data_IF_996879116746
#
_entry.id   IF_996879116746
#
_cell.length_a   1.000
_cell.length_b   1.000
_cell.length_c   1.000
_cell.angle_alpha   90.00
_cell.angle_beta   90.00
_cell.angle_gamma   90.00
#
_symmetry.space_group_name_H-M   'P 1'
#
loop_
_entity.id
_entity.type
_entity.pdbx_description
1 polymer ?
#
# COMPACT_ATOMS: atom_id res chain seq x y z
N UNK A 1 -9.24 -4.49 -15.99
CA UNK A 1 -9.08 -3.38 -15.62
C UNK A 1 -8.12 -4.31 -13.86
N UNK A 2 -7.34 -3.09 -13.56
CA UNK A 2 -6.79 -3.42 -12.05
C UNK A 2 -7.68 -3.38 -10.84
N UNK A 3 -9.26 -2.94 -11.03
CA UNK A 3 -10.30 -3.18 -9.98
C UNK A 3 -11.61 -4.86 -10.41
N UNK A 4 -10.68 -5.67 -11.26
CA UNK A 4 -11.28 -6.63 -11.43
C UNK A 4 -11.32 -8.03 -10.82
N UNK A 5 -10.51 -7.49 -9.82
CA UNK A 5 -10.07 -9.06 -9.00
C UNK A 5 -10.61 -8.86 -7.86
N UNK A 6 -10.86 -10.43 -7.21
CA UNK A 6 -11.62 -10.30 -5.71
C UNK A 6 -10.27 -10.34 -4.93
N UNK A 7 -9.09 -10.42 -4.72
CA UNK A 7 -8.39 -10.28 -3.82
C UNK A 7 -7.31 -9.40 -3.69
N UNK A 8 -7.07 -8.57 -2.76
CA UNK A 8 -6.30 -7.52 -2.86
C UNK A 8 -5.56 -7.35 -1.62
N UNK A 9 -3.72 -7.29 -1.48
CA UNK A 9 -3.24 -7.20 -0.55
C UNK A 9 -2.32 -5.83 -0.52
N UNK A 10 -2.31 -5.27 0.25
CA UNK A 10 -2.22 -3.77 0.44
C UNK A 10 -1.04 -3.78 1.33
N UNK A 11 0.41 -3.30 1.14
CA UNK A 11 1.35 -3.29 1.58
C UNK A 11 2.23 -1.79 2.26
N UNK A 12 1.97 -1.46 3.14
CA UNK A 12 2.69 0.08 3.61
C UNK A 12 3.65 -0.27 4.95
N UNK A 13 4.83 0.48 5.10
CA UNK A 13 5.48 0.95 5.41
C UNK A 13 5.04 1.15 7.01
N UNK A 14 4.64 2.46 6.80
CA UNK A 14 3.71 3.54 8.35
C UNK A 14 2.53 3.89 7.93
N UNK A 15 1.81 4.01 9.02
CA UNK A 15 0.37 4.11 9.42
C UNK A 15 0.34 5.41 8.78
N UNK A 16 -0.53 5.25 7.33
CA UNK A 16 -1.02 6.44 6.75
C UNK A 16 -0.46 6.06 5.39
N UNK A 17 0.47 4.92 4.96
CA UNK A 17 0.88 4.98 3.57
C UNK A 17 0.19 4.55 2.58
N UNK A 18 -0.43 3.71 2.97
CA UNK A 18 -2.07 2.92 2.05
C UNK A 18 -3.07 4.24 1.64
N UNK A 19 -3.10 5.09 2.44
CA UNK A 19 -4.47 5.52 2.64
C UNK A 19 -3.64 7.04 1.82
N UNK A 20 -2.02 7.24 1.86
CA UNK A 20 -2.08 8.59 1.24
C UNK A 20 -1.86 7.91 -0.32
N UNK A 21 -1.43 7.10 -0.42
CA UNK A 21 -0.68 6.63 -1.85
C UNK A 21 -1.82 5.72 -2.52
N UNK A 22 -2.89 4.69 -2.01
CA UNK A 22 -3.66 4.38 -2.55
C UNK A 22 -5.58 4.33 -1.74
N UNK A 23 -6.05 5.28 -1.02
CA UNK A 23 -6.94 5.37 -0.28
C UNK A 23 -8.32 5.27 -1.77
N UNK A 24 -7.88 6.09 -2.30
CA UNK A 24 -8.83 6.34 -3.78
C UNK A 24 -9.17 5.19 -4.53
N UNK A 25 -7.54 4.41 -4.66
CA UNK A 25 -7.97 2.82 -5.43
C UNK A 25 -9.20 2.07 -4.50
N UNK A 26 -7.78 2.36 -3.10
CA UNK A 26 -9.17 0.99 -2.22
C UNK A 26 -10.69 1.28 -2.43
N UNK A 27 -11.03 2.79 -2.08
CA UNK A 27 -12.40 2.93 -2.42
C UNK A 27 -13.04 2.77 -3.68
N UNK A 28 -12.80 2.59 -4.47
CA UNK A 28 -12.95 2.50 -6.62
C UNK A 28 -12.73 1.00 -6.52
N UNK A 29 -12.50 0.61 -5.90
CA UNK A 29 -12.17 -0.87 -6.05
C UNK A 29 -13.47 -1.05 -5.37
N UNK A 30 -13.43 -1.09 -3.91
CA UNK A 30 -15.28 -1.51 -3.17
C UNK A 30 -16.32 -0.58 -3.71
N UNK A 31 -16.47 0.52 -4.44
CA UNK A 31 -17.39 0.79 -5.31
C UNK A 31 -17.69 0.24 -6.34
N UNK A 32 -16.46 -0.38 -7.32
CA UNK A 32 -17.24 -1.43 -8.18
C UNK A 32 -17.48 -2.36 -8.30
N UNK A 33 -16.98 -3.04 -6.93
CA UNK A 33 -16.86 -4.66 -6.44
C UNK A 33 -17.01 -4.70 -4.88
N UNK A 34 -18.52 -5.04 -4.65
CA UNK A 34 -18.44 -4.56 -3.32
C UNK A 34 -17.93 -6.11 -2.20
N UNK A 35 -17.81 -7.57 -3.59
CA UNK A 35 -17.61 -8.53 -2.91
C UNK A 35 -16.14 -8.90 -2.47
N UNK A 36 -15.68 -7.65 -3.37
CA UNK A 36 -14.16 -7.74 -3.59
C UNK A 36 -13.08 -7.60 -1.92
N UNK A 37 -12.31 -8.63 -1.93
CA UNK A 37 -11.70 -8.50 -0.60
C UNK A 37 -10.75 -7.84 -0.60
N UNK A 38 -10.38 -6.53 0.45
CA UNK A 38 -8.98 -5.28 0.34
C UNK A 38 -8.68 -5.93 2.05
N UNK A 39 -7.36 -6.40 2.00
CA UNK A 39 -6.49 -6.70 2.81
C UNK A 39 -5.40 -5.54 2.83
N UNK A 40 -5.21 -5.09 4.13
CA UNK A 40 -3.88 -3.73 4.46
C UNK A 40 -2.87 -4.13 5.57
N UNK A 41 -1.49 -4.32 5.47
CA UNK A 41 -1.05 -4.56 6.59
C UNK A 41 0.20 -3.43 7.05
N UNK A 42 0.23 -3.01 8.22
CA UNK A 42 1.48 -1.75 7.84
C UNK A 42 2.55 -2.16 8.78
N UNK A 43 3.48 -2.43 8.38
CA UNK A 43 4.58 -2.60 9.12
C UNK A 43 5.38 -2.42 9.83
N UNK A 44 5.29 -1.32 10.53
CA UNK A 44 6.21 -0.44 11.27
C UNK A 44 4.99 0.09 12.36
N UNK A 45 5.17 0.73 13.71
CA UNK A 45 5.08 1.37 14.57
C UNK A 45 4.53 2.91 14.21
N UNK A 46 5.32 3.39 12.99
CA UNK A 46 5.26 4.78 12.78
C UNK A 46 6.19 5.64 13.72
N UNK A 47 6.62 5.26 15.32
CA UNK A 47 7.39 5.80 16.16
C UNK A 47 8.23 7.10 15.61
N UNK A 48 8.59 7.05 14.66
CA UNK A 48 9.50 8.50 14.01
C UNK A 48 8.42 9.76 13.44
N UNK A 49 7.06 9.26 13.55
CA UNK A 49 6.96 10.29 12.26
C UNK A 49 6.33 11.42 13.88
N UNK A 50 4.88 12.54 13.31
CA UNK A 50 4.41 12.98 14.57
C UNK A 50 3.60 12.23 15.68
N UNK A 51 3.10 12.51 16.56
CA UNK A 51 2.28 11.96 17.48
C UNK A 51 3.12 10.78 18.33
N UNK A 52 2.15 10.04 19.11
CA UNK A 52 2.42 8.53 19.68
C UNK A 52 1.78 7.18 19.12
N UNK A 53 2.66 6.09 19.01
CA UNK A 53 2.12 4.97 18.56
C UNK A 53 0.90 4.52 18.45
N UNK A 54 -0.09 4.78 19.76
CA UNK A 54 -1.14 5.05 19.83
C UNK A 54 -2.46 5.69 19.38
N UNK A 55 -1.77 7.13 19.08
CA UNK A 55 -2.51 7.94 18.27
C UNK A 55 -2.53 7.32 16.65
N UNK A 56 -1.39 7.24 16.20
CA UNK A 56 -0.76 6.63 15.07
C UNK A 56 -2.30 5.63 14.26
N UNK A 57 -2.22 4.12 15.15
CA UNK A 57 -2.86 3.24 15.29
C UNK A 57 -4.35 3.57 15.46
N UNK A 58 -4.63 4.35 16.29
CA UNK A 58 -5.75 4.82 16.37
C UNK A 58 -6.79 5.61 15.03
N UNK A 59 -5.39 6.65 14.55
CA UNK A 59 -5.95 7.29 13.30
C UNK A 59 -6.25 5.97 11.85
N UNK A 60 -4.94 5.28 12.10
CA UNK A 60 -5.45 4.09 10.79
C UNK A 60 -6.46 3.34 11.23
N UNK A 61 -6.66 2.97 12.31
CA UNK A 61 -7.86 1.92 12.33
C UNK A 61 -9.12 2.54 11.67
N UNK A 62 -9.55 4.43 12.20
CA UNK A 62 -10.27 4.94 11.70
C UNK A 62 -10.65 5.19 10.11
N UNK A 63 -9.34 5.41 9.58
CA UNK A 63 -9.38 5.37 8.27
C UNK A 63 -9.22 3.83 7.90
N UNK A 64 -9.31 3.19 8.22
CA UNK A 64 -9.39 1.65 7.92
C UNK A 64 -11.12 1.53 7.86
N UNK A 65 -11.85 2.06 8.49
CA UNK A 65 -13.20 1.63 8.59
C UNK A 65 -13.72 1.93 7.95
N UNK A 66 -13.18 3.34 8.04
CA UNK A 66 -14.04 4.50 6.67
C UNK A 66 -13.71 4.37 5.04
N UNK A 67 -12.40 3.36 4.77
CA UNK A 67 -12.29 2.62 3.32
C UNK A 67 -13.23 1.57 3.12
N UNK A 68 -13.51 1.07 4.80
CA UNK A 68 -14.36 -0.55 4.66
C UNK A 68 -13.33 -1.48 4.21
N UNK A 69 -12.46 -1.58 4.06
CA UNK A 69 -11.31 -2.73 4.11
C UNK A 69 -11.68 -3.91 4.82
N UNK A 70 -11.08 -5.10 4.68
CA UNK A 70 -11.90 -6.66 5.10
C UNK A 70 -10.43 -6.67 6.33
N UNK A 71 -9.60 -6.61 6.14
CA UNK A 71 -8.82 -6.36 7.17
C UNK A 71 -7.58 -5.57 7.38
N UNK A 72 -7.23 -4.87 8.41
CA UNK A 72 -6.27 -4.02 8.30
C UNK A 72 -5.52 -4.63 9.69
N UNK A 73 -4.25 -4.76 9.67
CA UNK A 73 -3.43 -5.29 10.13
C UNK A 73 -1.53 -4.56 10.50
N UNK A 74 -1.41 -4.55 11.91
CA UNK A 74 -0.22 -4.31 12.01
C UNK A 74 0.75 -4.73 12.33
N UNK A 75 2.36 -4.91 11.90
CA UNK A 75 3.28 -5.82 12.33
C UNK A 75 4.22 -5.78 13.47
N UNK A 76 4.00 -3.89 14.08
CA UNK A 76 4.45 -3.68 14.82
C UNK A 76 6.43 -3.38 14.92
N UNK A 77 6.82 -3.56 13.72
CA UNK A 77 8.01 -3.48 13.59
C UNK A 77 8.84 -1.61 14.33
N UNK A 78 9.78 -1.40 14.21
CA UNK A 78 10.89 -0.31 14.35
C UNK A 78 10.44 0.71 13.23
N UNK A 79 10.10 1.67 13.35
CA UNK A 79 9.45 2.44 12.70
C UNK A 79 11.37 3.27 11.95
N UNK A 80 11.67 3.08 10.87
CA UNK A 80 13.06 3.72 11.06
C UNK A 80 14.11 2.41 10.71
N UNK A 81 13.25 1.23 11.15
CA UNK A 81 14.30 0.39 10.96
C UNK A 81 14.41 -1.13 9.74
N UNK A 82 12.98 -0.97 9.34
CA UNK A 82 13.25 -2.38 8.19
C UNK A 82 14.17 -2.84 7.44
N UNK A 83 14.84 -1.90 6.77
CA UNK A 83 16.24 -2.03 6.11
C UNK A 83 17.31 -2.80 6.59
N UNK A 84 17.46 -2.96 8.15
CA UNK A 84 17.89 -3.83 9.14
C UNK A 84 17.54 -5.20 8.93
N UNK A 85 16.61 -5.42 9.03
CA UNK A 85 15.37 -6.94 8.70
C UNK A 85 15.90 -7.64 7.82
N UNK A 86 16.89 -8.88 7.78
CA UNK A 86 16.85 -9.54 6.73
C UNK A 86 16.38 -10.71 7.07
N UNK A 87 15.24 -10.82 7.80
CA UNK A 87 14.02 -11.89 7.93
C UNK A 87 12.47 -11.10 7.15
N UNK A 88 12.70 -10.20 6.90
CA UNK A 88 11.26 -8.96 5.67
C UNK A 88 11.11 -9.48 4.65
N UNK A 89 12.02 -10.70 4.07
CA UNK A 89 10.90 -11.30 3.08
C UNK A 89 10.27 -12.25 3.34
N UNK A 90 10.81 -13.01 4.17
CA UNK A 90 9.61 -14.15 4.84
C UNK A 90 8.75 -13.75 4.95
N UNK A 91 8.35 -12.40 6.02
CA UNK A 91 7.38 -11.75 6.42
C UNK A 91 6.34 -11.25 5.40
N UNK A 92 6.83 -10.91 4.34
CA UNK A 92 6.25 -10.83 3.31
C UNK A 92 5.65 -11.74 2.78
N UNK A 93 6.55 -12.34 2.72
CA UNK A 93 6.22 -14.21 1.85
C UNK A 93 5.25 -14.84 2.52
N UNK A 94 4.77 -14.78 4.07
CA UNK A 94 3.94 -14.93 4.72
C UNK A 94 2.70 -14.40 4.69
N UNK A 95 2.25 -13.03 4.77
CA UNK A 95 1.62 -12.37 4.68
C UNK A 95 0.73 -12.66 3.09
N UNK A 96 1.87 -12.94 1.89
CA UNK A 96 1.32 -13.36 0.55
C UNK A 96 0.73 -14.06 0.42
N UNK A 97 0.95 -15.34 1.45
CA UNK A 97 0.52 -16.64 1.62
C UNK A 97 -0.73 -16.49 2.19
N UNK A 98 -0.80 -16.26 3.27
CA UNK A 98 -1.78 -15.72 4.02
C UNK A 98 -3.02 -15.71 3.23
N UNK A 99 -2.73 -14.19 2.62
CA UNK A 99 -3.98 -13.89 2.05
C UNK A 99 -3.96 -14.06 0.65
N UNK A 100 -3.11 -14.89 0.04
CA UNK A 100 -3.52 -15.23 -1.34
C UNK A 100 -4.29 -14.39 -2.11
N UNK A 101 -3.42 -12.91 -2.38
CA UNK A 101 -4.33 -12.02 -3.24
C UNK A 101 -3.64 -12.62 -4.69
N UNK A 102 -4.96 -11.79 -5.21
CA UNK A 102 -4.48 -12.18 -6.77
C UNK A 102 -4.12 -10.53 -7.57
N UNK A 103 -3.76 -8.96 -6.59
CA UNK A 103 -3.23 -8.45 -6.71
C UNK A 103 -2.31 -7.73 -4.99
N UNK A 104 -1.13 -7.44 -5.63
CA UNK A 104 -0.59 -6.88 -4.36
C UNK A 104 -0.19 -5.57 -4.97
N UNK A 105 -0.31 -4.84 -3.69
CA UNK A 105 0.54 -3.06 -4.07
C UNK A 105 0.62 -2.82 -2.78
N UNK A 106 2.04 -2.09 -3.08
CA UNK A 106 3.18 -2.07 -2.43
C UNK A 106 4.24 -1.00 -2.46
N UNK A 107 5.48 -0.63 -2.16
CA UNK A 107 5.79 0.39 -1.97
C UNK A 107 7.12 0.05 -3.01
N UNK A 108 7.92 1.13 -3.92
CA UNK A 108 8.50 1.13 -5.01
C UNK A 108 9.77 0.18 -4.42
N UNK A 109 10.58 -0.01 -5.43
CA UNK A 109 12.21 -1.25 -5.40
C UNK A 109 12.81 0.21 -4.68
N UNK A 110 12.73 1.65 -4.93
CA UNK A 110 14.07 2.57 -4.90
C UNK A 110 13.19 3.67 -4.29
N UNK A 111 13.19 4.12 -3.34
CA UNK A 111 12.59 4.76 -2.33
C UNK A 111 13.57 5.61 -1.81
N UNK A 112 13.71 7.06 -1.32
CA UNK A 112 14.15 8.08 -0.48
C UNK A 112 13.99 7.29 0.67
N UNK A 113 12.63 7.15 1.06
CA UNK A 113 12.87 6.57 2.21
C UNK A 113 13.60 5.18 2.82
N UNK A 114 13.74 5.27 3.66
CA UNK A 114 14.65 3.95 3.86
C UNK A 114 13.88 2.59 4.09
N UNK A 115 12.89 2.42 5.07
CA UNK A 115 11.91 1.67 5.32
C UNK A 115 10.87 0.98 3.96
N UNK A 116 10.66 2.36 3.04
CA UNK A 116 9.97 2.33 1.76
C UNK A 116 10.39 1.33 0.92
N UNK A 117 11.75 1.56 0.55
CA UNK A 117 12.57 0.90 -0.50
C UNK A 117 12.74 -0.71 0.02
N UNK A 118 13.32 -1.03 1.92
CA UNK A 118 13.49 -2.16 2.51
C UNK A 118 12.12 -2.77 1.59
N UNK A 119 10.62 -2.52 1.82
CA UNK A 119 10.10 -2.98 1.64
C UNK A 119 9.57 -3.39 0.07
N UNK A 120 9.98 -2.37 -0.55
CA UNK A 120 9.81 -2.77 -1.81
C UNK A 120 10.81 -3.76 -2.19
N UNK A 121 12.01 -3.82 -2.27
CA UNK A 121 13.01 -5.17 -2.85
C UNK A 121 12.33 -6.02 -1.79
N UNK A 122 12.39 -6.10 -0.82
CA UNK A 122 11.88 -7.37 0.21
C UNK A 122 10.98 -8.00 -0.28
N UNK A 123 9.80 -7.47 -1.01
CA UNK A 123 8.65 -7.56 -1.82
C UNK A 123 9.01 -8.39 -2.81
N UNK A 124 10.02 -7.88 -3.76
CA UNK A 124 10.60 -9.02 -5.04
C UNK A 124 11.00 -9.88 -4.72
N UNK A 125 11.67 -10.48 -3.23
CA UNK A 125 12.32 -11.61 -2.94
C UNK A 125 11.36 -12.58 -2.43
N UNK A 126 10.51 -11.76 -1.91
CA UNK A 126 9.18 -12.33 -0.99
C UNK A 126 7.94 -12.78 -1.97
N UNK A 127 7.88 -12.52 -3.18
CA UNK A 127 6.90 -12.78 -4.34
C UNK A 127 7.46 -14.47 -4.70
N UNK A 128 8.69 -14.48 -5.06
CA UNK A 128 9.57 -15.98 -5.73
C UNK A 128 9.08 -16.86 -4.37
N UNK A 129 9.62 -16.42 -2.96
CA UNK A 129 9.24 -17.41 -1.86
C UNK A 129 8.53 -17.30 -1.48
N UNK A 130 7.45 -16.93 -1.68
CA UNK A 130 5.83 -17.29 -1.22
C UNK A 130 5.22 -18.31 -2.52
N UNK A 131 5.43 -18.43 -4.01
CA UNK A 131 5.38 -19.33 -4.73
C UNK A 131 6.11 -20.67 -4.42
N UNK A 132 7.65 -21.07 -3.88
CA UNK A 132 8.13 -21.93 -3.65
C UNK A 132 7.90 -22.29 -2.17
N UNK A 133 8.09 -23.75 -1.72
CA UNK A 133 8.01 -24.40 -0.66
C UNK A 133 8.78 -24.61 0.58
N UNK A 134 9.60 -23.54 0.93
CA UNK A 134 10.71 -23.43 2.05
C UNK A 134 10.17 -23.95 3.40
N UNK A 135 10.23 -24.99 4.01
CA UNK A 135 10.32 -24.93 5.46
C UNK A 135 10.05 -24.13 6.46
N UNK A 136 11.01 -23.04 6.26
CA UNK A 136 10.91 -22.18 7.13
C UNK A 136 9.61 -21.59 7.03
N UNK A 137 8.45 -21.43 6.28
CA UNK A 137 7.69 -20.59 5.95
C UNK A 137 5.89 -21.00 6.23
N UNK A 138 5.25 -20.32 6.71
CA UNK A 138 3.93 -21.03 7.22
C UNK A 138 2.95 -21.25 5.72
N UNK A 139 1.39 -21.26 5.99
CA UNK A 139 0.65 -21.25 5.07
C UNK A 139 1.58 -21.86 3.93
N UNK A 140 0.24 -22.68 3.01
CA UNK A 140 0.38 -23.16 1.47
C UNK A 140 1.00 -21.95 0.43
N UNK A 141 1.88 -22.42 -0.45
CA UNK A 141 2.63 -21.69 -1.67
C UNK A 141 1.28 -21.22 -2.33
N UNK A 142 1.71 -19.53 -2.53
CA UNK A 142 0.68 -19.24 -3.66
C UNK A 142 1.62 -18.42 -4.66
N UNK A 143 1.08 -18.18 -5.61
CA UNK A 143 1.58 -17.61 -7.00
C UNK A 143 0.68 -16.09 -7.28
N UNK A 144 1.28 -14.90 -6.53
CA UNK A 144 0.88 -13.61 -7.06
C UNK A 144 1.71 -12.54 -8.62
N UNK A 145 0.68 -13.49 -9.16
CA UNK A 145 1.00 -12.08 -10.35
C UNK A 145 0.98 -11.16 -10.74
N UNK A 146 -0.09 -10.25 -10.30
CA UNK A 146 0.29 -8.79 -10.19
C UNK A 146 0.44 -8.21 -9.21
N UNK A 147 1.35 -7.04 -9.73
CA UNK A 147 2.21 -6.42 -8.57
C UNK A 147 2.27 -5.14 -9.23
N UNK A 148 1.87 -3.95 -8.60
CA UNK A 148 1.20 -2.83 -8.61
C UNK A 148 2.64 -1.90 -7.22
N UNK A 149 3.12 -1.02 -7.66
CA UNK A 149 3.88 -0.11 -6.74
C UNK A 149 3.48 1.33 -7.05
N UNK A 150 3.46 2.09 -5.21
CA UNK A 150 2.77 3.02 -5.06
C UNK A 150 3.94 4.20 -6.21
N UNK A 151 3.87 4.75 -6.24
CA UNK A 151 4.54 6.38 -6.70
C UNK A 151 4.55 6.84 -5.71
N UNK A 152 5.62 7.01 -4.53
CA UNK A 152 5.38 7.59 -3.45
C UNK A 152 6.31 8.37 -3.27
N UNK A 153 7.81 8.75 -3.79
CA UNK A 153 8.71 9.84 -4.65
C UNK A 153 8.44 10.60 -5.46
N UNK A 154 7.40 11.51 -5.48
CA UNK A 154 7.23 12.55 -6.62
C UNK A 154 8.39 13.07 -7.42
N UNK A 155 9.28 13.01 -7.13
CA UNK A 155 10.37 13.11 -7.82
C UNK A 155 10.87 12.13 -8.73
N UNK A 156 10.77 11.05 -8.90
CA UNK A 156 10.87 9.72 -9.27
C UNK A 156 10.40 9.71 -10.26
N UNK A 157 10.74 9.58 -10.94
CA UNK A 157 10.02 9.10 -12.67
C UNK A 157 9.97 7.64 -12.91
N UNK A 158 8.81 7.13 -12.73
CA UNK A 158 8.44 4.79 -12.76
C UNK A 158 8.28 5.24 -14.18
N UNK A 159 9.31 4.01 -14.46
CA UNK A 159 9.33 3.44 -15.78
C UNK A 159 8.38 3.10 -16.76
N UNK A 160 7.25 2.78 -15.98
CA UNK A 160 5.79 2.41 -16.52
C UNK A 160 4.52 3.22 -15.22
N UNK A 161 3.77 4.20 -16.45
CA UNK A 161 2.98 4.65 -15.95
C UNK A 161 1.05 4.36 -15.47
N UNK A 162 1.01 3.44 -14.71
CA UNK A 162 -0.66 3.68 -14.28
C UNK A 162 -1.18 4.35 -13.51
N UNK A 163 -2.20 5.70 -14.04
CA UNK A 163 -3.17 6.47 -13.34
C UNK A 163 -4.36 5.43 -13.41
N UNK A 164 -4.74 5.80 -11.87
CA UNK A 164 -6.19 5.25 -11.43
C UNK A 164 -6.81 6.04 -11.33
N UNK A 165 -8.08 6.82 -12.01
CA UNK A 165 -8.82 7.64 -11.95
C UNK A 165 -9.67 7.16 -10.37
N UNK A 166 -9.92 8.69 -9.58
CA UNK A 166 -10.11 8.46 -8.53
C UNK A 166 -11.20 9.40 -7.79
N UNK A 167 -12.28 10.22 -9.04
CA UNK A 167 -12.83 11.10 -9.31
C UNK A 167 -13.94 11.44 -8.62
N UNK A 168 -14.30 9.72 -8.79
CA UNK A 168 -15.85 9.65 -7.59
C UNK A 168 -15.48 9.19 -6.57
N UNK A 169 -14.51 9.07 -6.03
CA UNK A 169 -14.59 9.11 -4.32
C UNK A 169 -13.48 9.67 -4.10
N UNK A 170 -13.17 10.72 -5.02
CA UNK A 170 -12.14 11.32 -3.89
C UNK A 170 -11.99 12.59 -2.91
N UNK A 171 -13.54 13.08 -3.02
CA UNK A 171 -13.99 13.21 -1.69
C UNK A 171 -14.15 12.51 -0.46
N UNK A 172 -14.26 11.60 -0.54
CA UNK A 172 -14.33 10.28 0.62
C UNK A 172 -13.03 10.29 0.72
N UNK A 173 -11.82 10.14 -0.31
CA UNK A 173 -10.55 10.01 -0.08
C UNK A 173 -9.74 11.57 0.39
N UNK A 174 -10.30 12.47 0.70
CA UNK A 174 -9.81 13.80 1.20
C UNK A 174 -10.32 13.22 2.65
N UNK A 175 -11.40 12.75 2.97
CA UNK A 175 -12.48 12.50 4.52
C UNK A 175 -11.10 11.66 5.11
N UNK A 176 -10.69 10.51 4.68
CA UNK A 176 -9.99 9.49 5.02
C UNK A 176 -8.50 10.36 5.76
N UNK A 177 -7.94 10.99 4.92
CA UNK A 177 -6.69 11.82 4.62
C UNK A 177 -6.92 12.65 6.42
N UNK A 178 -7.69 13.32 5.77
CA UNK A 178 -7.98 14.56 6.95
C UNK A 178 -8.17 13.83 8.73
N UNK A 179 -8.48 12.71 8.43
CA UNK A 179 -8.56 11.24 9.78
C UNK A 179 -7.33 11.41 10.37
N UNK A 180 -5.93 11.76 9.73
CA UNK A 180 -4.78 11.37 10.47
C UNK A 180 -4.34 13.04 10.48
N UNK A 181 -4.72 13.31 11.78
CA UNK A 181 -4.72 14.55 12.47
C UNK A 181 -3.14 14.60 13.00
N UNK A 182 -2.42 14.01 13.22
CA UNK A 182 -1.13 14.19 13.79
C UNK A 182 -0.25 14.31 12.58
N UNK A 183 -0.84 14.08 11.38
CA UNK A 183 0.22 13.88 9.67
C UNK A 183 -0.06 14.72 9.17
N UNK A 184 -1.17 15.82 9.29
CA UNK A 184 -1.53 16.60 8.05
C UNK A 184 -0.98 17.74 7.38
N UNK A 185 0.12 18.05 8.34
CA UNK A 185 0.91 18.51 7.77
C UNK A 185 2.17 18.13 6.64
N UNK A 186 2.13 16.75 6.66
CA UNK A 186 2.42 16.02 5.50
C UNK A 186 1.80 15.68 4.23
N UNK A 187 0.71 15.06 4.68
CA UNK A 187 -0.25 13.90 3.77
C UNK A 187 -1.03 15.09 2.76
N UNK A 188 -1.67 16.55 3.83
CA UNK A 188 -2.48 17.19 2.30
C UNK A 188 -1.71 17.52 1.58
N UNK A 189 -0.44 17.82 1.50
CA UNK A 189 0.54 18.09 0.01
C UNK A 189 0.17 17.35 -1.06
N UNK A 190 -0.46 16.11 -0.58
CA UNK A 190 -0.17 14.84 -1.46
C UNK A 190 -1.74 14.93 -2.05
N UNK A 191 -2.73 15.41 -1.41
CA UNK A 191 -3.88 15.49 -2.30
C UNK A 191 -3.57 16.21 -3.36
N UNK A 192 -2.72 17.45 -3.75
CA UNK A 192 -2.85 18.08 -4.38
C UNK A 192 -1.87 17.05 -5.77
N UNK A 193 -1.14 16.75 -5.13
CA UNK A 193 -0.36 15.55 -6.31
C UNK A 193 -1.75 14.86 -6.72
N UNK A 194 -2.91 14.04 -6.05
CA UNK A 194 -3.44 13.37 -7.19
C UNK A 194 -4.76 14.22 -7.80
N UNK A 195 -4.85 15.53 -7.71
CA UNK A 195 -5.54 16.48 -8.57
C UNK A 195 -4.53 16.77 -9.79
N UNK A 196 -3.03 16.82 -9.69
CA UNK A 196 -2.30 17.48 -10.62
C UNK A 196 -1.78 16.08 -11.50
N UNK A 197 -2.15 14.65 -10.75
CA UNK A 197 -2.36 13.43 -11.71
C UNK A 197 -3.59 13.39 -12.61
N UNK A 198 -4.75 14.03 -11.90
CA UNK A 198 -5.81 13.81 -12.33
C UNK A 198 -6.21 14.64 -14.04
N UNK A 199 -5.33 15.93 -13.62
CA UNK A 199 -5.35 16.68 -14.54
C UNK A 199 -4.32 15.76 -15.72
N UNK A 200 -3.46 15.60 -15.37
CA UNK A 200 -2.53 15.09 -16.40
C UNK A 200 -3.27 13.53 -17.46
N UNK A 201 -4.00 12.75 -16.78
CA UNK A 201 -5.17 12.10 -17.02
C UNK A 201 -6.44 12.21 -17.39
N UNK A 202 -6.64 13.19 -17.29
CA UNK A 202 -8.25 14.25 -18.08
C UNK A 202 -9.04 13.52 -17.24
N UNK A 203 -9.48 13.48 -15.91
CA UNK A 203 -10.42 13.24 -14.94
C UNK A 203 -9.70 14.33 -13.71
N UNK A 204 -10.67 14.79 -12.99
CA UNK A 204 -10.65 15.20 -11.22
C UNK A 204 -9.36 15.30 -10.72
N UNK A 205 -9.35 13.81 -10.02
CA UNK A 205 -7.97 13.18 -9.38
C UNK A 205 -7.86 12.11 -10.04
N UNK A 206 -6.90 11.17 -9.99
CA UNK A 206 -5.74 10.03 -9.93
C UNK A 206 -4.62 9.96 -8.67
N UNK A 207 -4.62 8.39 -9.05
CA UNK A 207 -3.73 8.14 -8.21
C UNK A 207 -2.40 7.38 -8.96
N UNK A 208 -1.21 7.67 -8.97
CA UNK A 208 -0.34 7.20 -9.86
C UNK A 208 0.47 5.83 -9.14
N UNK A 209 0.03 4.59 -9.98
CA UNK A 209 1.28 3.69 -9.92
C UNK A 209 2.32 3.04 -10.99
N UNK A 210 3.22 2.33 -10.18
CA UNK A 210 3.80 1.70 -11.31
C UNK A 210 3.46 0.00 -11.79
N UNK A 211 3.41 -0.76 -12.28
CA UNK A 211 2.47 -1.61 -12.52
C UNK A 211 4.58 -2.50 -12.82
N UNK A 212 4.69 -3.32 -12.19
CA UNK A 212 5.16 -4.87 -12.29
C UNK A 212 5.49 -5.84 -13.19
N UNK A 213 6.11 -6.18 -13.89
CA UNK A 213 6.36 -7.15 -14.81
C UNK A 213 6.89 -8.38 -14.18
N UNK A 214 6.56 -8.90 -13.77
CA UNK A 214 7.19 -10.44 -13.36
C UNK A 214 7.39 -11.01 -14.14
N UNK A 215 8.77 -11.91 -14.65
CA UNK A 215 9.70 -12.55 -15.50
C UNK A 215 10.17 -13.90 -14.39
N UNK A 216 9.12 -14.61 -14.20
CA UNK A 216 9.53 -15.81 -13.49
C UNK A 216 9.80 -16.99 -14.36
#
# INVERSE_FOLDING_TARGET
MVTSFNNYLFIGAHPDDIEVWSGGFILRILHENKDAKVHCVVLTDGSAGYGSVEERYEEARNASKMLGVSSYEFMGFKDGSLYLNVNLPNVIANLIRKYKPEMLITHPIQDRHPDHAAVGSSTTKALFLAMVSPEFLEYEPHLCKNVIRFVSDPFQSPKSKLYIDISEVYEKKKEVIMNFKSQLGVLVPYLQLNELYGRINNCTAAELFEPEVLSF
#
